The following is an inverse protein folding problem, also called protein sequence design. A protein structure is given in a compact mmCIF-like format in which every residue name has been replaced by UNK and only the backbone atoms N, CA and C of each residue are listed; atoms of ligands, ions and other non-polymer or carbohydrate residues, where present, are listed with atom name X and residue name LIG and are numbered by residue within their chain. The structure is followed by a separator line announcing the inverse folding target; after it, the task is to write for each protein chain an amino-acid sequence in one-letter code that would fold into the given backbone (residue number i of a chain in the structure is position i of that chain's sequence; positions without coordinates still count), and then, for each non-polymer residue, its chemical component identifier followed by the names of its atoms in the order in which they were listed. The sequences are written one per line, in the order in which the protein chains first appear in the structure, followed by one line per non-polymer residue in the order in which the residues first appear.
data_IF_223384801170
#
_entry.id   IF_223384801170
#
_cell.length_a   1.000
_cell.length_b   1.000
_cell.length_c   1.000
_cell.angle_alpha   90.00
_cell.angle_beta   90.00
_cell.angle_gamma   90.00
#
_symmetry.space_group_name_H-M   'P 1'
#
loop_
_entity.id
_entity.type
_entity.pdbx_description
1 polymer ?
#
# COMPACT_ATOMS: atom_id res chain seq x y z
N UNK A 1 -10.80 -41.83 -29.69
CA UNK A 1 -11.41 -41.47 -28.63
C UNK A 1 -10.44 -40.18 -27.99
N UNK A 2 -11.27 -38.60 -27.89
CA UNK A 2 -10.83 -38.15 -27.13
C UNK A 2 -11.87 -38.03 -25.85
N UNK A 3 -11.54 -38.05 -24.72
CA UNK A 3 -12.10 -37.36 -23.20
C UNK A 3 -11.39 -36.11 -23.10
N UNK A 4 -12.93 -35.54 -22.85
CA UNK A 4 -12.87 -34.25 -22.39
C UNK A 4 -13.59 -34.48 -20.88
N UNK A 5 -12.68 -33.95 -19.76
CA UNK A 5 -13.63 -33.58 -18.47
C UNK A 5 -13.26 -32.06 -18.20
N UNK A 6 -14.50 -32.37 -18.46
CA UNK A 6 -15.52 -30.45 -17.78
C UNK A 6 -15.15 -30.86 -16.02
N UNK A 7 -14.57 -30.37 -15.45
CA UNK A 7 -14.58 -30.07 -14.44
C UNK A 7 -15.00 -28.43 -13.82
N UNK A 8 -16.47 -29.01 -13.16
CA UNK A 8 -16.56 -27.41 -13.05
C UNK A 8 -16.10 -27.25 -11.42
N UNK A 9 -15.52 -26.48 -11.26
CA UNK A 9 -15.07 -26.30 -9.80
C UNK A 9 -15.73 -25.63 -9.31
N UNK A 10 -16.62 -25.48 -8.68
CA UNK A 10 -17.22 -24.44 -7.19
C UNK A 10 -16.49 -23.66 -6.47
N UNK A 11 -16.10 -22.41 -6.48
CA UNK A 11 -15.50 -21.85 -5.53
C UNK A 11 -16.55 -22.02 -4.16
N UNK A 12 -15.30 -22.17 -3.33
CA UNK A 12 -16.51 -22.07 -1.66
C UNK A 12 -16.78 -20.63 -1.08
N UNK A 13 -18.29 -20.12 -1.41
CA UNK A 13 -18.68 -19.24 -0.38
C UNK A 13 -18.05 -19.09 0.35
N UNK A 14 -17.66 -17.57 0.77
CA UNK A 14 -17.22 -17.04 2.12
C UNK A 14 -18.49 -17.15 3.51
N UNK A 15 -18.17 -17.53 4.46
CA UNK A 15 -19.65 -17.53 4.71
C UNK A 15 -19.35 -16.05 5.32
N UNK A 16 -20.76 -15.81 5.13
CA UNK A 16 -21.30 -14.46 5.39
C UNK A 16 -22.27 -14.67 6.67
N UNK A 17 -21.35 -14.45 8.00
CA UNK A 17 -22.09 -14.63 9.17
C UNK A 17 -20.96 -13.28 9.93
N UNK A 18 -21.52 -12.39 9.45
CA UNK A 18 -21.52 -10.93 10.42
C UNK A 18 -22.81 -10.71 11.06
N UNK A 19 -22.97 -11.48 12.12
CA UNK A 19 -24.61 -11.58 12.80
C UNK A 19 -24.99 -9.83 13.10
N UNK A 20 -26.13 -9.40 12.70
CA UNK A 20 -26.67 -8.31 12.84
C UNK A 20 -27.41 -8.63 14.20
N UNK A 21 -26.99 -7.99 15.87
CA UNK A 21 -27.75 -8.18 16.87
C UNK A 21 -28.91 -8.49 16.72
N UNK A 22 -29.95 -9.50 17.32
CA UNK A 22 -30.53 -9.84 17.12
C UNK A 22 -32.05 -8.79 18.29
N UNK A 23 -32.80 -7.82 17.51
CA UNK A 23 -33.60 -7.09 18.08
C UNK A 23 -34.46 -7.89 19.35
N UNK A 24 -34.19 -7.79 20.43
CA UNK A 24 -35.21 -8.04 21.81
C UNK A 24 -36.00 -7.30 21.54
N UNK A 25 -37.73 -7.58 22.09
CA UNK A 25 -38.66 -6.32 21.83
C UNK A 25 -38.31 -6.03 23.55
N UNK A 26 -38.62 -4.37 23.03
CA UNK A 26 -38.77 -3.94 24.72
C UNK A 26 -40.19 -4.38 25.41
N UNK A 27 -39.20 -5.33 26.77
CA UNK A 27 -40.18 -4.81 27.95
C UNK A 27 -40.49 -3.45 28.19
N UNK A 28 -41.58 -3.25 28.98
CA UNK A 28 -41.79 -1.78 29.51
C UNK A 28 -40.35 -1.64 31.04
N UNK A 29 -39.50 -0.26 30.64
CA UNK A 29 -38.72 -0.64 31.88
C UNK A 29 -39.51 -0.01 33.01
N UNK A 30 -39.33 -0.67 34.49
CA UNK A 30 -39.91 -0.46 35.46
C UNK A 30 -39.60 1.07 36.03
N UNK A 31 -39.97 1.91 35.98
CA UNK A 31 -40.09 3.25 36.65
C UNK A 31 -38.88 3.43 37.79
N UNK A 32 -37.91 4.42 37.37
CA UNK A 32 -36.41 4.45 37.83
C UNK A 32 -37.15 5.73 39.22
N UNK A 33 -36.19 5.78 40.32
CA UNK A 33 -36.89 6.80 41.44
C UNK A 33 -35.77 8.13 40.44
N UNK A 34 -36.10 9.58 40.33
CA UNK A 34 -35.62 10.88 40.35
C UNK A 34 -34.77 10.93 41.75
N UNK A 35 -33.69 10.41 41.60
CA UNK A 35 -32.61 11.66 41.95
C UNK A 35 -30.81 10.52 42.23
N UNK A 36 -30.25 11.67 41.90
CA UNK A 36 -28.28 11.27 41.93
C UNK A 36 -27.88 11.46 40.89
N UNK A 37 -27.14 12.32 40.59
CA UNK A 37 -25.74 13.13 40.28
C UNK A 37 -25.04 11.52 39.79
N UNK A 38 -24.70 11.27 38.35
CA UNK A 38 -24.42 10.03 37.57
C UNK A 38 -23.00 10.78 37.05
N UNK A 39 -22.10 10.74 38.14
CA UNK A 39 -21.08 11.45 37.37
C UNK A 39 -20.16 10.45 36.28
N UNK A 40 -20.36 10.86 35.10
CA UNK A 40 -19.73 9.99 33.51
C UNK A 40 -18.26 9.93 34.06
N UNK A 41 -17.82 9.34 34.61
CA UNK A 41 -16.44 8.48 34.61
C UNK A 41 -16.15 7.77 33.15
N UNK A 42 -15.76 9.07 32.44
CA UNK A 42 -14.81 8.97 31.04
C UNK A 42 -13.92 7.63 31.81
N UNK A 43 -13.77 6.57 30.88
CA UNK A 43 -12.50 5.62 31.16
C UNK A 43 -11.12 6.55 30.36
N UNK A 44 -10.79 7.10 30.66
CA UNK A 44 -9.55 7.73 29.23
C UNK A 44 -8.35 6.62 29.76
N UNK A 45 -8.32 6.11 28.85
CA UNK A 45 -7.27 5.05 28.23
C UNK A 45 -5.95 5.57 28.22
N UNK A 46 -5.08 4.63 29.26
CA UNK A 46 -4.02 5.64 29.79
C UNK A 46 -2.85 5.18 28.41
N UNK A 47 -2.68 6.99 28.73
CA UNK A 47 -1.61 7.15 27.13
C UNK A 47 -0.57 6.00 27.51
N UNK A 48 -0.50 5.15 26.62
CA UNK A 48 0.85 4.59 26.96
C UNK A 48 1.59 5.26 26.29
N UNK A 49 2.60 6.03 26.81
CA UNK A 49 4.18 6.38 26.83
C UNK A 49 4.99 5.53 25.99
N UNK A 50 4.57 5.70 24.61
CA UNK A 50 6.01 5.22 23.82
C UNK A 50 6.69 6.20 24.23
N UNK A 51 7.72 5.15 25.02
CA UNK A 51 9.21 5.73 25.35
C UNK A 51 9.81 5.85 23.37
N UNK A 52 10.01 6.96 23.20
CA UNK A 52 10.61 7.36 21.80
C UNK A 52 12.04 7.07 22.34
N UNK A 53 12.83 5.88 21.80
CA UNK A 53 13.98 5.27 21.66
C UNK A 53 14.32 6.05 20.77
N UNK A 54 15.48 7.14 20.85
CA UNK A 54 15.92 8.31 20.23
C UNK A 54 16.28 7.50 18.94
N UNK A 55 15.55 7.84 17.63
CA UNK A 55 15.31 7.57 16.47
C UNK A 55 16.26 8.65 15.73
N UNK A 56 17.59 8.32 15.59
CA UNK A 56 18.92 9.10 15.28
C UNK A 56 18.28 9.72 14.24
N UNK A 57 18.57 11.00 14.23
CA UNK A 57 18.48 12.33 13.25
C UNK A 57 18.66 12.04 11.84
N UNK A 58 19.22 11.24 11.48
CA UNK A 58 19.84 11.10 10.18
C UNK A 58 19.36 11.26 9.03
N UNK A 59 17.72 11.24 9.30
CA UNK A 59 16.27 11.82 7.85
C UNK A 59 16.71 13.29 7.64
N UNK A 60 16.85 14.27 8.79
CA UNK A 60 17.29 15.64 8.41
C UNK A 60 18.65 16.05 7.45
N UNK A 61 19.14 14.81 7.48
CA UNK A 61 20.75 15.09 6.85
C UNK A 61 20.41 14.70 5.57
N UNK A 62 19.62 14.01 5.16
CA UNK A 62 19.84 13.62 3.44
C UNK A 62 18.90 14.39 3.05
N UNK A 63 18.05 15.31 3.58
CA UNK A 63 17.31 16.45 2.91
C UNK A 63 17.90 17.22 2.66
N UNK A 64 19.01 17.59 3.61
CA UNK A 64 19.87 18.84 3.65
C UNK A 64 21.21 18.57 2.85
N UNK A 65 21.70 17.57 2.32
CA UNK A 65 22.86 17.05 1.44
C UNK A 65 22.62 17.83 0.55
N UNK A 66 22.02 18.24 -0.14
CA UNK A 66 21.50 18.82 -1.77
C UNK A 66 22.11 20.05 -1.96
N UNK A 67 22.70 20.59 -0.89
CA UNK A 67 23.13 22.25 -1.33
C UNK A 67 24.44 22.25 -0.77
N UNK A 68 25.54 21.57 -1.14
CA UNK A 68 26.63 22.06 -0.97
C UNK A 68 27.84 21.53 -2.01
N UNK A 69 27.49 22.76 -3.48
CA UNK A 69 28.87 22.80 -4.35
C UNK A 69 29.68 23.48 -3.02
N UNK A 70 31.35 22.94 -3.54
CA UNK A 70 32.27 23.58 -3.21
C UNK A 70 32.65 24.15 -4.42
N UNK A 71 32.44 25.88 -4.85
CA UNK A 71 33.48 26.61 -5.55
C UNK A 71 34.56 26.23 -5.32
N UNK A 72 35.75 25.75 -6.88
CA UNK A 72 37.24 25.72 -7.20
C UNK A 72 37.15 27.07 -7.65
N UNK A 73 37.49 27.72 -7.69
CA UNK A 73 38.58 28.89 -8.32
C UNK A 73 39.92 28.51 -8.33
N UNK A 74 40.69 28.43 -10.03
CA UNK A 74 41.73 28.27 -10.48
C UNK A 74 42.23 29.22 -11.37
N UNK A 75 42.71 30.28 -11.07
CA UNK A 75 43.17 31.04 -12.23
C UNK A 75 43.88 30.84 -13.09
N UNK A 76 43.87 31.17 -14.29
CA UNK A 76 45.06 32.08 -14.96
C UNK A 76 45.97 30.64 -15.88
N UNK A 77 46.06 30.67 -17.06
CA UNK A 77 46.39 31.35 -18.14
C UNK A 77 46.61 30.42 -19.23
N UNK A 78 45.67 31.00 -20.57
CA UNK A 78 46.15 30.09 -21.86
C UNK A 78 45.57 31.18 -22.91
N UNK A 79 45.75 32.16 -23.82
CA UNK A 79 45.13 32.58 -24.41
C UNK A 79 45.10 31.80 -25.93
N UNK A 80 43.91 31.90 -26.95
CA UNK A 80 43.53 31.58 -28.43
C UNK A 80 42.62 31.68 -28.52
N UNK A 81 42.34 32.80 -29.75
CA UNK A 81 40.66 32.98 -30.53
C UNK A 81 40.71 32.12 -31.46
N UNK A 82 39.32 31.51 -31.96
CA UNK A 82 38.78 31.34 -33.10
C UNK A 82 37.33 31.49 -32.93
N UNK A 83 37.03 32.49 -33.71
CA UNK A 83 35.16 32.96 -34.47
C UNK A 83 34.90 31.48 -34.97
N UNK A 84 33.37 31.52 -34.24
CA UNK A 84 32.61 31.13 -35.19
C UNK A 84 31.27 31.10 -34.29
N UNK A 85 30.18 31.95 -34.80
CA UNK A 85 28.70 32.09 -34.98
C UNK A 85 28.14 30.63 -34.82
N UNK A 86 27.28 30.06 -34.62
CA UNK A 86 26.40 29.09 -34.42
C UNK A 86 24.84 29.39 -33.39
N UNK A 87 24.14 29.94 -33.83
CA UNK A 87 22.93 29.81 -33.19
C UNK A 87 22.13 29.26 -33.78
N UNK A 88 21.74 27.41 -32.78
CA UNK A 88 21.06 26.22 -33.25
C UNK A 88 19.70 26.84 -32.63
N UNK A 89 18.74 26.59 -33.19
CA UNK A 89 17.15 27.25 -32.32
C UNK A 89 17.27 25.47 -31.91
N UNK A 90 16.70 25.25 -30.56
CA UNK A 90 16.18 24.09 -29.99
C UNK A 90 14.86 24.10 -30.02
N UNK A 91 14.41 23.26 -31.36
CA UNK A 91 12.90 23.21 -31.48
C UNK A 91 12.25 22.06 -30.44
N UNK A 92 11.71 22.49 -29.02
CA UNK A 92 10.90 21.81 -28.43
C UNK A 92 9.57 21.21 -28.98
N UNK A 93 10.36 20.08 -29.53
CA UNK A 93 9.18 19.00 -30.31
C UNK A 93 8.17 18.74 -29.08
N UNK A 94 6.90 19.35 -28.93
CA UNK A 94 6.26 18.80 -27.78
C UNK A 94 5.82 17.09 -28.28
N UNK A 95 6.58 16.42 -27.89
CA UNK A 95 5.89 14.51 -27.69
C UNK A 95 4.85 14.84 -26.94
N UNK A 96 3.61 14.41 -27.53
CA UNK A 96 2.54 14.07 -26.94
C UNK A 96 2.59 12.63 -26.70
N UNK A 97 3.36 12.47 -25.24
CA UNK A 97 3.43 10.86 -24.96
C UNK A 97 1.95 10.52 -24.74
N UNK A 98 1.30 9.84 -25.59
CA UNK A 98 -0.41 9.30 -25.43
C UNK A 98 -0.22 8.56 -24.33
N UNK A 99 -0.79 8.51 -23.40
CA UNK A 99 -1.33 7.72 -21.97
C UNK A 99 -2.18 6.65 -22.53
N UNK A 100 -1.03 5.61 -23.42
CA UNK A 100 -1.71 4.14 -23.73
C UNK A 100 -0.84 3.51 -22.81
N UNK A 101 -1.14 3.30 -21.37
CA UNK A 101 -0.43 2.33 -20.22
C UNK A 101 -1.46 1.14 -19.83
N UNK A 102 -2.39 1.06 -20.75
CA UNK A 102 -3.66 0.48 -20.07
C UNK A 102 -4.40 -0.90 -21.01
N UNK A 103 -3.81 -1.31 -22.59
CA UNK A 103 -3.73 -1.65 -24.08
C UNK A 103 -3.16 -2.82 -23.61
N UNK A 104 -2.29 -3.50 -22.79
CA UNK A 104 -1.85 -4.94 -23.07
C UNK A 104 -2.50 -5.77 -22.25
N UNK A 105 -4.29 -5.89 -23.59
CA UNK A 105 -4.96 -6.77 -22.72
C UNK A 105 -4.64 -8.29 -23.62
N UNK A 106 -3.97 -9.13 -22.32
CA UNK A 106 -4.64 -10.97 -23.15
C UNK A 106 -5.55 -10.95 -23.04
N UNK A 107 -5.71 -11.62 -24.08
CA UNK A 107 -6.80 -12.19 -24.81
C UNK A 107 -7.45 -12.72 -23.69
N UNK A 108 -8.91 -12.26 -23.01
CA UNK A 108 -9.48 -12.54 -21.91
C UNK A 108 -10.89 -13.43 -22.40
N UNK A 109 -10.65 -14.60 -22.14
CA UNK A 109 -11.99 -15.33 -22.37
C UNK A 109 -13.23 -14.87 -21.79
N UNK A 110 -14.32 -15.15 -22.41
CA UNK A 110 -15.31 -14.47 -22.39
C UNK A 110 -16.20 -15.09 -20.72
N UNK A 111 -15.54 -14.40 -19.85
CA UNK A 111 -16.15 -14.74 -18.59
C UNK A 111 -16.81 -13.46 -17.83
N UNK A 112 -17.77 -12.78 -17.43
CA UNK A 112 -18.34 -11.55 -16.87
C UNK A 112 -17.08 -10.95 -16.64
N UNK A 113 -17.40 -9.23 -16.88
CA UNK A 113 -16.60 -8.33 -16.13
C UNK A 113 -16.46 -8.42 -14.53
N UNK A 114 -15.62 -8.80 -14.02
CA UNK A 114 -15.09 -8.33 -12.70
C UNK A 114 -15.89 -7.14 -11.98
N UNK A 115 -16.73 -7.11 -11.38
CA UNK A 115 -17.07 -5.92 -11.22
C UNK A 115 -16.35 -5.54 -9.89
N UNK A 116 -15.94 -4.36 -9.77
CA UNK A 116 -15.05 -3.49 -8.21
C UNK A 116 -16.25 -4.00 -7.13
N UNK A 117 -15.27 -4.80 -6.33
CA UNK A 117 -15.50 -5.00 -4.84
C UNK A 117 -16.49 -3.53 -4.54
N UNK A 118 -17.75 -3.48 -3.61
CA UNK A 118 -18.09 -2.47 -3.13
C UNK A 118 -17.12 -1.56 -2.36
N UNK A 119 -16.74 -0.12 -2.45
CA UNK A 119 -16.20 0.53 -1.86
C UNK A 119 -17.07 0.29 -0.20
N UNK A 120 -16.04 0.43 1.14
CA UNK A 120 -16.83 0.30 2.35
C UNK A 120 -17.42 1.89 2.66
N UNK A 121 -18.28 1.95 3.29
CA UNK A 121 -18.82 3.34 3.58
C UNK A 121 -18.08 4.33 3.98
N UNK A 122 -16.66 4.13 4.87
CA UNK A 122 -15.54 5.19 5.67
C UNK A 122 -14.88 5.53 4.62
N UNK A 123 -14.53 4.87 3.44
CA UNK A 123 -13.92 5.28 2.57
C UNK A 123 -14.17 6.42 1.17
N UNK A 124 -16.02 6.60 1.56
CA UNK A 124 -16.94 7.60 0.58
C UNK A 124 -15.99 8.59 0.00
N UNK A 125 -15.40 9.28 0.89
CA UNK A 125 -14.84 10.69 1.51
C UNK A 125 -13.18 10.53 0.43
N UNK A 126 -12.97 9.15 0.28
CA UNK A 126 -11.65 8.65 -1.00
C UNK A 126 -12.08 9.32 -2.30
N UNK A 127 -10.98 9.86 -3.06
CA UNK A 127 -11.33 9.77 -4.65
C UNK A 127 -11.34 8.74 -5.13
N UNK A 128 -11.81 8.51 -6.19
CA UNK A 128 -12.46 6.94 -6.89
C UNK A 128 -12.05 6.89 -8.29
N UNK A 129 -11.19 6.19 -8.78
CA UNK A 129 -10.98 5.98 -10.18
C UNK A 129 -11.04 4.50 -10.43
N UNK A 130 -11.75 4.35 -11.84
CA UNK A 130 -11.97 3.31 -12.17
C UNK A 130 -12.84 2.34 -11.09
N UNK A 131 -13.52 2.97 -10.71
CA UNK A 131 -14.57 2.09 -9.60
C UNK A 131 -14.13 1.84 -8.28
N UNK A 132 -12.52 1.93 -8.15
CA UNK A 132 -11.97 1.47 -6.84
C UNK A 132 -11.28 2.93 -6.10
N UNK A 133 -11.87 3.40 -5.29
CA UNK A 133 -11.08 4.13 -3.99
C UNK A 133 -9.77 4.07 -3.85
N UNK A 134 -9.54 5.14 -3.81
CA UNK A 134 -7.93 5.49 -4.16
C UNK A 134 -7.16 5.42 -2.69
N UNK A 135 -6.09 4.21 -2.53
CA UNK A 135 -5.16 5.02 -1.04
C UNK A 135 -4.74 6.04 -0.69
N UNK A 136 -5.19 6.28 0.59
CA UNK A 136 -4.24 7.55 1.08
C UNK A 136 -2.91 7.74 0.93
N UNK A 137 -2.03 6.56 1.05
CA UNK A 137 -0.46 6.57 0.16
C UNK A 137 -0.38 6.67 -1.24
N UNK A 138 -1.50 6.25 -2.09
CA UNK A 138 -1.27 6.87 -3.38
C UNK A 138 -0.72 7.83 -3.84
N UNK A 139 0.51 7.57 -4.66
CA UNK A 139 1.30 7.90 -5.35
C UNK A 139 0.51 9.01 -6.44
N UNK A 140 1.04 9.87 -6.80
CA UNK A 140 0.56 10.96 -7.89
C UNK A 140 1.68 11.33 -8.89
N UNK A 141 1.48 11.07 -10.05
CA UNK A 141 2.11 11.57 -11.10
C UNK A 141 2.10 12.97 -11.53
N UNK A 142 3.22 13.45 -12.73
CA UNK A 142 3.66 15.20 -12.69
C UNK A 142 2.24 15.64 -13.05
N UNK A 143 1.63 14.81 -13.96
CA UNK A 143 0.08 15.35 -14.38
C UNK A 143 -0.88 15.10 -13.50
N UNK A 144 -0.81 14.96 -12.16
CA UNK A 144 -1.47 15.09 -10.42
C UNK A 144 -2.43 13.78 -10.22
N UNK A 145 -2.14 13.22 -11.79
CA UNK A 145 -3.07 11.23 -11.79
C UNK A 145 -3.00 10.45 -10.21
N UNK A 146 -3.76 9.37 -10.37
CA UNK A 146 -3.43 8.66 -9.01
C UNK A 146 -2.68 7.55 -9.91
N UNK A 147 -1.98 6.99 -9.26
CA UNK A 147 -0.68 5.80 -9.67
C UNK A 147 -0.76 4.99 -9.25
N UNK A 148 -1.77 4.30 -9.45
CA UNK A 148 -1.97 2.57 -8.56
C UNK A 148 -0.60 1.72 -8.95
N UNK A 149 -0.03 1.43 -7.65
CA UNK A 149 0.84 0.57 -7.47
C UNK A 149 2.70 1.51 -7.10
N UNK A 150 2.42 2.80 -7.14
CA UNK A 150 3.52 3.67 -6.71
C UNK A 150 2.90 4.38 -5.45
N UNK A 151 3.56 4.41 -4.49
CA UNK A 151 2.91 5.15 -3.43
C UNK A 151 3.86 6.48 -3.26
N UNK A 152 3.44 7.26 -2.37
CA UNK A 152 3.93 8.43 -1.75
C UNK A 152 4.76 8.67 -0.78
N UNK A 153 6.16 8.58 -0.90
CA UNK A 153 7.28 8.64 -0.04
C UNK A 153 6.64 9.15 1.59
N UNK A 154 6.46 10.63 1.47
CA UNK A 154 6.02 10.50 2.54
C UNK A 154 4.96 10.25 3.26
N UNK A 155 4.16 10.00 2.45
CA UNK A 155 3.08 9.26 3.84
C UNK A 155 3.08 7.99 3.83
N UNK A 156 3.76 6.77 2.88
CA UNK A 156 4.41 5.62 3.52
C UNK A 156 5.50 5.69 4.55
N UNK A 157 6.41 6.93 4.51
CA UNK A 157 6.83 6.96 6.42
C UNK A 157 6.06 7.24 7.23
N UNK A 158 5.40 8.43 7.17
CA UNK A 158 4.33 8.52 8.12
C UNK A 158 3.07 7.32 8.27
N UNK A 159 2.83 6.41 7.31
CA UNK A 159 1.77 5.47 7.87
C UNK A 159 3.21 4.34 8.57
N UNK A 160 3.84 3.88 8.21
CA UNK A 160 5.01 3.35 8.82
C UNK A 160 5.06 3.72 10.04
N UNK A 161 5.39 4.58 10.38
CA UNK A 161 6.08 5.65 11.89
C UNK A 161 5.23 5.84 12.85
N UNK A 162 4.02 6.23 12.23
CA UNK A 162 2.46 6.78 13.21
C UNK A 162 1.78 5.67 12.92
N UNK A 163 2.06 4.64 13.11
CA UNK A 163 0.97 3.38 12.68
C UNK A 163 -0.32 3.76 11.75
N UNK A 164 -0.22 4.21 11.14
CA UNK A 164 -1.74 4.53 10.10
C UNK A 164 -1.87 3.45 9.32
N UNK A 165 -2.87 3.61 8.89
CA UNK A 165 -3.51 2.54 7.53
C UNK A 165 -3.41 3.18 6.03
N UNK A 166 -3.11 2.38 5.19
CA UNK A 166 -2.38 2.98 4.28
C UNK A 166 -3.38 3.08 3.32
N UNK A 167 -5.22 2.52 3.14
CA UNK A 167 -5.86 2.52 2.54
C UNK A 167 -6.90 4.06 3.28
N UNK A 168 -7.17 4.41 4.42
CA UNK A 168 -7.75 5.11 4.83
C UNK A 168 -6.91 6.40 5.62
N UNK A 169 -5.69 6.26 5.62
CA UNK A 169 -4.69 7.11 6.68
C UNK A 169 -4.91 7.48 8.01
N UNK A 170 -6.08 6.61 8.63
CA UNK A 170 -6.35 6.66 10.20
C UNK A 170 -5.22 5.68 10.96
N UNK A 171 -5.48 6.55 12.36
CA UNK A 171 -4.42 5.29 12.87
C UNK A 171 -4.80 4.28 13.05
N UNK A 172 -4.05 3.61 13.18
CA UNK A 172 -4.44 1.90 13.16
C UNK A 172 -4.56 1.60 14.87
N UNK A 173 -5.06 1.06 15.45
CA UNK A 173 -5.57 0.64 17.12
C UNK A 173 -4.88 -0.39 17.04
N UNK A 174 -5.13 -1.40 17.92
CA UNK A 174 -5.13 -2.57 18.33
C UNK A 174 -5.00 -3.70 17.28
N UNK A 175 -5.69 -3.31 16.15
CA UNK A 175 -6.05 -4.50 15.02
C UNK A 175 -5.04 -4.21 13.90
N UNK A 176 -4.07 -4.40 13.46
CA UNK A 176 -2.78 -4.56 12.57
C UNK A 176 -3.25 -5.14 11.37
N UNK A 177 -3.19 -5.29 10.00
CA UNK A 177 -3.07 -6.43 9.16
C UNK A 177 -1.78 -5.92 8.13
N UNK A 178 -0.61 -6.70 8.17
CA UNK A 178 0.57 -6.36 6.96
C UNK A 178 -0.12 -7.57 6.00
N UNK A 179 -0.31 -6.93 4.98
CA UNK A 179 -0.26 -7.46 3.91
C UNK A 179 1.24 -8.34 3.36
N UNK A 180 2.14 -9.14 3.41
CA UNK A 180 2.70 -10.01 3.20
C UNK A 180 3.03 -10.85 1.64
N UNK A 181 4.14 -10.93 0.92
CA UNK A 181 4.34 -11.15 -0.44
C UNK A 181 4.83 -12.51 0.40
N UNK A 182 5.16 -14.06 -0.45
CA UNK A 182 5.80 -15.19 0.22
C UNK A 182 7.30 -14.69 0.62
N UNK A 183 7.86 -13.94 -0.15
CA UNK A 183 9.28 -13.94 -0.18
C UNK A 183 9.29 -12.77 1.51
N UNK A 184 8.48 -12.27 1.77
CA UNK A 184 8.84 -11.03 3.10
C UNK A 184 8.57 -12.07 4.35
N UNK A 185 7.70 -13.05 3.94
CA UNK A 185 7.51 -14.21 5.15
C UNK A 185 8.50 -14.36 6.22
N UNK A 186 9.52 -15.03 5.19
CA UNK A 186 10.76 -15.45 6.43
C UNK A 186 11.49 -14.19 7.14
N UNK A 187 11.18 -13.12 6.34
CA UNK A 187 11.63 -11.84 6.76
C UNK A 187 10.70 -10.85 7.87
N UNK A 188 9.98 -11.60 8.19
CA UNK A 188 8.67 -11.37 9.35
C UNK A 188 8.41 -10.04 9.23
N UNK A 189 8.16 -8.87 7.92
CA UNK A 189 8.39 -7.57 7.86
C UNK A 189 8.44 -6.73 6.08
N UNK A 190 7.61 -5.92 6.17
CA UNK A 190 7.17 -5.34 4.62
C UNK A 190 7.38 -3.99 4.81
N UNK A 191 7.83 -3.64 3.76
CA UNK A 191 8.13 -2.27 3.10
C UNK A 191 6.38 -1.50 3.19
N UNK A 192 5.57 -1.99 2.74
CA UNK A 192 4.34 -2.04 2.79
C UNK A 192 3.37 -1.40 4.33
N UNK A 193 2.81 -0.51 4.24
CA UNK A 193 2.16 0.26 5.96
C UNK A 193 1.07 -0.79 5.87
N UNK A 194 0.90 -1.03 7.35
CA UNK A 194 -0.40 -1.34 7.64
C UNK A 194 -1.55 -1.27 7.60
N UNK A 195 -2.28 -2.01 7.56
CA UNK A 195 -3.84 -1.52 7.25
C UNK A 195 -5.29 -2.32 8.18
N UNK A 196 -6.25 -1.43 8.51
CA UNK A 196 -6.99 -1.91 9.13
C UNK A 196 -7.87 -3.06 8.91
N UNK A 197 -8.69 -3.87 9.55
CA UNK A 197 -9.65 -4.71 9.43
C UNK A 197 -10.26 -5.17 7.69
N UNK A 198 -11.14 -3.73 7.72
CA UNK A 198 -11.74 -3.89 6.76
C UNK A 198 -11.30 -3.42 5.65
N UNK A 199 -10.41 -2.39 5.95
CA UNK A 199 -9.27 -2.01 4.19
C UNK A 199 -8.53 -3.20 3.73
N UNK A 200 -8.13 -4.07 5.13
CA UNK A 200 -7.33 -4.89 4.63
C UNK A 200 -8.40 -6.05 3.51
N UNK A 201 -9.70 -6.46 4.09
CA UNK A 201 -10.40 -6.97 3.02
C UNK A 201 -10.65 -6.93 1.85
N UNK A 202 -11.48 -5.00 1.52
CA UNK A 202 -10.84 -4.07 0.54
C UNK A 202 -10.14 -4.50 -0.05
N UNK A 203 -8.71 -4.27 0.27
CA UNK A 203 -7.93 -4.45 -0.55
C UNK A 203 -7.58 -5.56 -0.89
N UNK A 204 -7.80 -6.97 -0.30
CA UNK A 204 -7.62 -8.14 -0.79
C UNK A 204 -8.68 -8.54 -2.18
N UNK A 205 -9.61 -8.10 -1.84
CA UNK A 205 -10.48 -8.23 -3.24
C UNK A 205 -10.14 -7.05 -4.33
N UNK A 206 -9.83 -5.97 -4.37
CA UNK A 206 -9.88 -4.84 -4.84
C UNK A 206 -8.63 -4.93 -5.75
N UNK A 207 -7.16 -5.00 -5.06
CA UNK A 207 -6.14 -4.83 -5.57
C UNK A 207 -6.08 -6.07 -6.77
N UNK A 208 -5.85 -6.13 -8.08
CA UNK A 208 -5.66 -7.26 -8.77
C UNK A 208 -4.44 -8.35 -8.58
N UNK A 209 -3.24 -7.20 -7.82
CA UNK A 209 -2.17 -7.99 -7.96
C UNK A 209 -2.12 -8.63 -6.45
N UNK A 210 -2.67 -8.39 -5.11
CA UNK A 210 -3.25 -8.91 -4.01
C UNK A 210 -4.39 -9.77 -3.96
N UNK A 211 -5.04 -10.02 -4.79
CA UNK A 211 -6.77 -10.73 -5.48
C UNK A 211 -6.09 -12.05 -6.31
N UNK A 212 -4.77 -11.89 -7.01
CA UNK A 212 -4.38 -13.05 -7.69
C UNK A 212 -5.00 -12.94 -9.25
N UNK A 213 -5.54 -12.06 -9.56
CA UNK A 213 -5.99 -11.48 -10.75
C UNK A 213 -4.77 -11.02 -11.98
N UNK A 214 -3.80 -10.84 -11.23
CA UNK A 214 -2.71 -10.35 -12.59
C UNK A 214 -1.30 -11.28 -11.85
N UNK A 215 -0.77 -12.16 -12.85
CA UNK A 215 0.47 -12.79 -12.84
C UNK A 215 1.96 -12.25 -13.08
N UNK A 216 1.84 -10.97 -13.38
CA UNK A 216 2.98 -10.61 -13.09
C UNK A 216 2.76 -9.12 -12.67
N UNK A 217 4.13 -8.44 -11.62
CA UNK A 217 4.25 -7.21 -11.92
C UNK A 217 4.18 -6.06 -13.45
N UNK A 218 3.78 -4.64 -13.56
CA UNK A 218 4.45 -3.91 -14.29
C UNK A 218 5.81 -4.15 -14.75
N UNK A 219 6.01 -4.52 -15.87
CA UNK A 219 7.18 -4.34 -16.87
C UNK A 219 7.90 -2.86 -17.00
N UNK A 220 7.32 -2.05 -16.85
CA UNK A 220 7.56 -0.79 -16.90
C UNK A 220 7.42 0.41 -15.79
N UNK A 221 8.83 0.76 -15.18
CA UNK A 221 8.34 1.79 -13.90
C UNK A 221 7.15 2.70 -14.10
N UNK A 222 6.89 3.26 -13.15
CA UNK A 222 6.28 4.10 -12.97
C UNK A 222 6.69 5.60 -13.45
N UNK A 223 5.71 6.56 -14.51
CA UNK A 223 6.50 7.73 -14.49
C UNK A 223 6.35 8.29 -13.23
N UNK A 224 6.92 8.43 -12.18
CA UNK A 224 6.64 9.20 -11.01
C UNK A 224 6.97 10.60 -10.76
N UNK A 225 6.47 11.62 -10.60
CA UNK A 225 6.78 12.94 -10.56
C UNK A 225 8.29 13.36 -9.75
N UNK A 226 8.86 14.48 -9.89
CA UNK A 226 9.83 14.60 -9.23
C UNK A 226 10.02 14.44 -8.13
N UNK A 227 10.48 13.69 -7.02
CA UNK A 227 11.06 13.38 -5.33
C UNK A 227 9.88 12.35 -5.11
N UNK A 228 9.39 11.53 -5.78
CA UNK A 228 8.93 10.44 -5.42
C UNK A 228 9.72 9.21 -6.00
N UNK A 229 10.69 8.79 -4.88
CA UNK A 229 11.45 7.89 -4.68
C UNK A 229 10.45 6.07 -5.13
N UNK A 230 11.14 5.48 -6.02
CA UNK A 230 10.68 4.00 -5.98
C UNK A 230 11.07 3.59 -5.02
N UNK A 231 9.62 2.58 -4.73
CA UNK A 231 9.95 1.52 -3.34
C UNK A 231 11.14 0.83 -3.55
N UNK A 232 11.83 0.65 -2.54
CA UNK A 232 13.37 0.08 -2.22
C UNK A 232 13.38 -0.54 -3.27
N UNK A 233 12.13 -2.27 -3.15
CA UNK A 233 11.94 -3.16 -3.69
C UNK A 233 11.71 -3.15 -5.54
N UNK A 234 11.52 -2.28 -5.91
CA UNK A 234 10.78 -1.91 -7.39
C UNK A 234 11.41 -2.26 -8.10
N UNK A 235 12.64 -2.05 -8.80
CA UNK A 235 13.66 -2.43 -10.13
C UNK A 235 13.36 -4.33 -9.63
N UNK A 236 13.80 -5.02 -8.70
CA UNK A 236 14.03 -6.34 -8.85
C UNK A 236 11.92 -7.03 -8.96
N UNK A 237 10.85 -6.10 -8.66
CA UNK A 237 9.70 -6.21 -8.98
C UNK A 237 9.40 -6.14 -10.49
N UNK A 238 10.11 -5.29 -11.16
CA UNK A 238 9.52 -5.22 -12.69
C UNK A 238 9.44 -6.13 -13.90
N UNK A 239 8.45 -6.37 -14.55
CA UNK A 239 8.36 -7.98 -15.51
C UNK A 239 7.82 -9.52 -14.32
N UNK A 240 8.19 -8.87 -12.98
CA UNK A 240 8.46 -10.19 -12.08
C UNK A 240 6.94 -10.53 -11.76
N UNK A 241 7.34 -12.22 -11.68
CA UNK A 241 5.70 -13.07 -11.57
C UNK A 241 5.33 -12.43 -10.66
N UNK A 242 3.93 -12.56 -10.21
CA UNK A 242 3.39 -12.13 -8.75
C UNK A 242 3.19 -13.31 -8.14
N UNK A 243 3.77 -13.01 -7.07
CA UNK A 243 3.89 -14.17 -5.68
C UNK A 243 2.87 -14.12 -5.13
N UNK A 244 2.18 -15.48 -4.16
CA UNK A 244 1.48 -15.34 -3.39
C UNK A 244 1.32 -14.28 -2.42
N UNK A 245 0.25 -14.14 -1.74
CA UNK A 245 0.37 -12.80 -0.47
C UNK A 245 -0.48 -13.58 -0.10
N UNK A 246 -0.18 -13.25 1.56
CA UNK A 246 -0.51 -13.70 3.49
C UNK A 246 -1.08 -12.54 3.91
N UNK A 247 -2.35 -12.24 4.68
CA UNK A 247 -2.94 -11.59 5.42
C UNK A 247 -2.09 -12.15 7.10
N UNK A 248 -1.11 -11.35 7.43
CA UNK A 248 -0.51 -11.18 8.61
C UNK A 248 -1.07 -10.46 9.73
N UNK A 249 -2.27 -11.03 10.49
CA UNK A 249 -2.83 -9.93 11.74
C UNK A 249 -1.92 -9.99 12.91
N UNK A 250 -2.12 -8.90 13.26
CA UNK A 250 -0.66 -8.32 14.58
C UNK A 250 -1.74 -7.44 15.62
N UNK A 251 -1.44 -7.46 16.42
CA UNK A 251 -1.62 -6.62 17.77
C UNK A 251 -1.35 -5.20 17.55
N UNK A 252 0.38 -5.20 17.29
CA UNK A 252 0.95 -4.11 16.64
C UNK A 252 2.26 -4.72 15.91
N UNK A 253 2.80 -3.94 15.33
CA UNK A 253 4.09 -3.81 14.61
C UNK A 253 5.64 -3.08 14.95
N UNK A 254 6.47 -3.44 15.04
CA UNK A 254 7.87 -2.41 15.29
C UNK A 254 8.40 -2.06 14.04
N UNK A 255 8.85 -0.77 13.33
CA UNK A 255 9.64 -0.02 13.14
C UNK A 255 10.89 -0.88 12.85
N UNK A 256 11.75 -0.80 11.59
CA UNK A 256 12.83 -1.71 11.43
C UNK A 256 12.96 -0.77 9.95
N UNK A 257 14.53 -1.51 9.78
CA UNK A 257 14.90 -0.97 8.36
C UNK A 257 15.29 -2.59 7.76
N UNK A 258 14.84 -2.39 6.46
CA UNK A 258 16.00 -3.86 6.08
C UNK A 258 17.14 -4.01 5.69
N UNK A 259 18.03 -4.63 4.70
CA UNK A 259 19.03 -5.28 4.08
C UNK A 259 19.63 -4.28 2.89
N UNK A 260 18.18 -2.94 2.95
CA UNK A 260 18.73 -2.36 1.84
C UNK A 260 18.79 -0.70 2.36
N UNK A 261 18.00 -0.64 3.80
CA UNK A 261 18.24 0.57 4.54
C UNK A 261 17.14 1.00 4.58
N UNK A 262 16.11 0.51 3.57
CA UNK A 262 14.58 0.57 3.55
C UNK A 262 13.86 0.80 4.79
N UNK A 263 12.62 1.16 5.21
CA UNK A 263 11.92 1.29 6.35
C UNK A 263 10.81 0.57 5.92
N UNK A 264 10.64 -0.88 7.21
CA UNK A 264 9.94 -2.05 6.90
C UNK A 264 8.48 -1.68 8.39
N UNK A 265 7.57 -2.41 8.53
CA UNK A 265 6.72 -2.72 9.28
C UNK A 265 7.52 -4.43 9.64
N UNK A 266 7.72 -4.22 10.97
CA UNK A 266 7.99 -5.84 10.95
C UNK A 266 7.15 -6.68 12.57
N UNK A 267 7.17 -7.78 12.30
CA UNK A 267 6.67 -8.44 13.61
C UNK A 267 7.83 -9.79 14.15
N UNK A 268 9.25 -9.47 13.97
CA UNK A 268 10.02 -10.07 14.17
C UNK A 268 10.00 -10.75 15.82
N UNK A 269 9.83 -9.62 16.29
CA UNK A 269 9.55 -9.82 17.71
C UNK A 269 8.15 -10.46 18.84
N UNK A 270 6.77 -9.97 17.86
CA UNK A 270 6.01 -10.00 17.50
C UNK A 270 5.15 -11.82 17.26
N UNK A 271 4.19 -12.32 17.86
CA UNK A 271 3.64 -13.75 17.46
C UNK A 271 2.26 -13.10 16.83
N UNK A 272 1.89 -13.52 15.78
CA UNK A 272 1.37 -13.23 14.45
C UNK A 272 -0.07 -14.11 15.30
N UNK A 273 -1.21 -13.23 15.54
CA UNK A 273 -2.34 -13.86 15.73
C UNK A 273 -2.62 -14.90 15.29
N UNK A 274 -2.74 -14.53 13.58
CA UNK A 274 -2.84 -15.24 12.52
C UNK A 274 -2.10 -14.90 11.83
N UNK A 275 -1.92 -16.00 10.51
CA UNK A 275 -1.65 -15.81 9.47
C UNK A 275 -2.56 -16.74 8.23
N UNK A 276 -3.14 -15.93 6.92
CA UNK A 276 -3.93 -16.23 6.08
C UNK A 276 -3.18 -15.73 4.77
N UNK A 277 -3.08 -17.11 4.43
CA UNK A 277 -2.63 -17.35 2.91
C UNK A 277 -4.00 -16.35 2.07
N UNK A 278 -3.81 -15.70 0.84
CA UNK A 278 -5.22 -14.69 0.26
C UNK A 278 -5.07 -15.55 -0.97
N UNK A 279 -3.63 -15.89 -1.80
CA UNK A 279 -3.63 -16.64 -3.13
C UNK A 279 -2.84 -17.45 -3.03
N UNK A 280 -2.40 -17.73 -2.06
CA UNK A 280 -1.40 -19.40 -2.03
C UNK A 280 -2.62 -20.25 -2.27
N UNK A 281 -2.38 -21.09 -3.40
CA UNK A 281 -3.07 -22.28 -3.50
C UNK A 281 -1.82 -23.47 -3.17
N UNK A 282 -2.25 -24.43 -2.83
CA UNK A 282 -1.59 -26.09 -2.67
C UNK A 282 -1.28 -26.24 -4.01
N UNK A 283 -0.26 -26.54 -4.43
CA UNK A 283 -0.02 -27.39 -5.63
C UNK A 283 -1.24 -28.97 -5.73
N UNK A 284 -1.79 -28.97 -6.52
CA UNK A 284 -2.32 -29.76 -6.66
C UNK A 284 -1.83 -31.39 -6.55
N UNK A 285 -0.83 -31.48 -5.71
CA UNK A 285 0.32 -33.01 -6.12
C UNK A 285 0.57 -33.90 -5.17
N UNK A 286 -0.21 -33.56 -3.93
CA UNK A 286 -0.32 -33.71 -2.53
C UNK A 286 -1.48 -34.34 -2.11
N UNK A 287 -2.56 -34.90 -2.44
CA UNK A 287 -3.31 -35.82 -2.53
C UNK A 287 -3.58 -37.20 -3.21
#
# INVERSE_FOLDING_TARGET
MHHRSDAAWLVPALPARWGAPASRAAEPAPALPRDGRRTVRRHRHPARRHTSTDAPDLYRQVAARDRSTPSTAVHARGRRAATATGVADAHIERQHIMSTAFDDRPEHAPGGVDAAPPIPLWLADRPVVAGLAVPWITGRGLDGRHLFGALDPHRRLQAITEHRCQICGRPLDWRSILLLRLRDLPRRGTAEPALDPVCAAYTAAACPMIAGRMARHRSSPASLGHGISSIVDQPARLGAPAEPWFAVWLDDYTTTTDDTGGLIASYAHLRPRRIRPITWRLPPHFG
#
